data_IF_253854337793
#
_entry.id   IF_253854337793
#
_cell.length_a   1.000
_cell.length_b   1.000
_cell.length_c   1.000
_cell.angle_alpha   90.00
_cell.angle_beta   90.00
_cell.angle_gamma   90.00
#
_symmetry.space_group_name_H-M   'P 1'
#
loop_
_entity.id
_entity.type
_entity.pdbx_description
1 polymer ?
#
# COMPACT_ATOMS: atom_id res chain seq x y z
N UNK A 1 -15.74 29.51 20.24
CA UNK A 1 -14.52 28.75 20.17
C UNK A 1 -13.89 28.45 21.59
N UNK A 2 -13.64 27.40 22.22
CA UNK A 2 -13.18 27.13 23.35
C UNK A 2 -11.46 27.02 23.43
N UNK A 3 -11.17 28.06 23.63
CA UNK A 3 -9.32 27.35 23.70
C UNK A 3 -9.18 26.13 24.52
N UNK A 4 -8.99 25.43 23.62
CA UNK A 4 -8.05 24.31 24.42
C UNK A 4 -6.58 24.00 24.67
N UNK A 5 -6.11 24.48 25.90
CA UNK A 5 -4.93 25.05 26.83
C UNK A 5 -4.14 23.84 25.93
N UNK A 6 -2.59 24.36 25.56
CA UNK A 6 -1.43 23.70 24.70
C UNK A 6 -0.58 23.36 26.30
N UNK A 7 -1.09 22.24 26.66
CA UNK A 7 -0.08 21.64 27.39
C UNK A 7 0.83 20.91 26.46
N UNK A 8 1.34 21.54 26.24
CA UNK A 8 2.93 20.81 25.41
C UNK A 8 3.60 19.67 26.24
N UNK A 9 2.95 18.56 26.68
CA UNK A 9 4.17 17.71 27.26
C UNK A 9 5.35 17.10 26.68
N UNK A 10 6.58 17.77 26.81
CA UNK A 10 7.83 17.68 25.66
C UNK A 10 8.41 16.41 26.52
N UNK A 11 7.69 15.52 26.26
CA UNK A 11 8.66 14.31 26.46
C UNK A 11 9.13 13.49 25.12
N UNK A 12 10.06 14.71 24.30
CA UNK A 12 11.25 14.74 23.43
C UNK A 12 12.27 13.21 24.04
N UNK A 13 12.25 11.98 23.44
CA UNK A 13 12.58 10.93 23.48
C UNK A 13 13.92 11.59 22.56
N UNK A 14 14.67 12.46 23.42
CA UNK A 14 15.86 12.34 22.56
C UNK A 14 16.76 11.62 23.43
N UNK A 15 17.59 11.25 22.60
CA UNK A 15 19.10 10.19 23.01
C UNK A 15 18.47 8.98 22.50
N UNK A 16 19.35 8.01 21.61
CA UNK A 16 20.51 7.39 21.62
C UNK A 16 20.75 6.81 22.91
N UNK A 17 19.74 5.65 22.61
CA UNK A 17 20.37 4.11 23.14
C UNK A 17 19.56 3.34 22.87
N UNK A 18 20.19 2.71 21.88
CA UNK A 18 19.92 0.77 21.82
C UNK A 18 20.68 0.40 20.81
N UNK A 19 22.08 -0.35 20.97
CA UNK A 19 22.81 -1.11 19.95
C UNK A 19 21.91 -2.10 20.50
N UNK A 20 20.85 -2.60 19.45
CA UNK A 20 20.08 -3.45 19.47
C UNK A 20 20.76 -4.66 19.64
N UNK A 21 20.06 -5.55 20.45
CA UNK A 21 21.10 -6.20 21.21
C UNK A 21 21.09 -7.72 20.30
N UNK A 22 22.65 -7.66 19.44
CA UNK A 22 22.40 -8.65 18.33
C UNK A 22 21.80 -10.10 18.81
N UNK A 23 21.65 -10.51 20.45
CA UNK A 23 21.47 -11.81 20.84
C UNK A 23 20.14 -11.86 20.91
N UNK A 24 19.41 -10.75 21.62
CA UNK A 24 18.23 -10.83 21.78
C UNK A 24 17.24 -11.24 20.17
N UNK A 25 17.58 -10.09 18.89
CA UNK A 25 16.77 -10.53 17.81
C UNK A 25 17.35 -11.97 17.08
N UNK A 26 18.67 -12.41 17.44
CA UNK A 26 19.03 -13.55 17.22
C UNK A 26 18.17 -15.09 17.31
N UNK A 27 17.89 -14.79 18.84
CA UNK A 27 17.04 -15.74 19.64
C UNK A 27 15.27 -15.40 19.42
N UNK A 28 14.45 -14.03 18.90
CA UNK A 28 13.13 -13.60 18.48
C UNK A 28 13.83 -14.52 17.02
N UNK A 29 14.22 -14.35 16.11
CA UNK A 29 14.67 -14.63 14.88
C UNK A 29 14.47 -16.39 14.73
N UNK A 30 15.08 -17.46 15.65
CA UNK A 30 15.15 -18.43 15.98
C UNK A 30 13.64 -19.24 16.21
N UNK A 31 13.22 -18.20 17.04
CA UNK A 31 12.20 -18.72 17.53
C UNK A 31 11.07 -18.31 16.13
N UNK A 32 10.88 -17.28 15.65
CA UNK A 32 10.18 -17.08 14.58
C UNK A 32 10.39 -18.26 13.41
N UNK A 33 12.07 -19.00 13.03
CA UNK A 33 12.04 -20.27 12.41
C UNK A 33 11.32 -21.22 12.68
N UNK A 34 11.31 -21.53 14.09
CA UNK A 34 11.17 -22.85 14.41
C UNK A 34 9.59 -22.80 14.35
N UNK A 35 8.40 -21.29 14.96
CA UNK A 35 7.07 -21.76 15.23
C UNK A 35 6.18 -20.77 14.08
N UNK A 36 6.95 -19.80 13.75
CA UNK A 36 6.19 -19.29 12.52
C UNK A 36 6.33 -19.41 11.36
N UNK A 37 7.65 -19.68 10.77
CA UNK A 37 7.86 -19.94 9.41
C UNK A 37 6.97 -21.61 8.73
N UNK A 38 6.94 -22.61 9.99
CA UNK A 38 6.06 -23.44 9.08
C UNK A 38 5.02 -23.48 8.89
N UNK A 39 4.40 -22.16 10.06
CA UNK A 39 3.29 -21.83 9.56
C UNK A 39 2.27 -21.19 7.95
N UNK A 40 3.38 -20.23 7.85
CA UNK A 40 3.04 -19.36 7.16
C UNK A 40 3.72 -20.58 5.18
N UNK A 41 4.66 -21.15 6.07
CA UNK A 41 4.53 -22.30 4.57
C UNK A 41 3.31 -23.14 4.22
N UNK A 42 3.00 -23.35 5.38
CA UNK A 42 1.68 -24.14 5.28
C UNK A 42 0.46 -23.17 4.75
N UNK A 43 0.22 -22.14 5.30
CA UNK A 43 -1.05 -21.49 5.19
C UNK A 43 -1.23 -21.06 3.73
N UNK A 44 0.04 -20.48 3.28
CA UNK A 44 0.85 -19.72 2.18
C UNK A 44 1.04 -20.16 1.18
N UNK A 45 1.67 -21.87 1.34
CA UNK A 45 2.37 -22.55 0.11
C UNK A 45 3.48 -21.85 -0.31
N UNK A 46 4.14 -21.34 0.70
CA UNK A 46 5.30 -20.11 0.41
C UNK A 46 6.64 -21.15 0.65
N UNK A 47 7.31 -20.74 -0.68
CA UNK A 47 8.86 -21.50 -0.99
C UNK A 47 9.37 -20.20 -1.06
N UNK A 48 10.22 -20.10 0.10
CA UNK A 48 11.51 -19.19 0.20
C UNK A 48 12.99 -20.42 -0.37
N UNK A 49 13.27 -19.35 -1.41
CA UNK A 49 14.44 -19.47 -1.72
C UNK A 49 15.78 -19.08 -1.13
N UNK A 50 16.41 -19.72 -0.23
CA UNK A 50 17.47 -19.93 0.60
C UNK A 50 18.61 -18.60 0.04
N UNK A 51 18.91 -17.54 0.10
CA UNK A 51 20.39 -16.77 -0.03
C UNK A 51 21.32 -16.95 0.79
N UNK A 52 22.57 -17.46 0.54
CA UNK A 52 23.89 -17.68 1.45
C UNK A 52 24.83 -16.84 1.47
N UNK A 53 24.14 -15.52 2.22
CA UNK A 53 24.96 -14.27 2.33
C UNK A 53 26.11 -14.30 3.33
N UNK A 54 27.48 -14.20 2.78
CA UNK A 54 28.60 -14.04 2.97
C UNK A 54 28.57 -13.40 4.45
N UNK A 55 29.31 -13.97 5.53
CA UNK A 55 28.99 -13.98 7.21
C UNK A 55 29.79 -12.21 7.34
N UNK A 56 30.36 -12.11 6.78
CA UNK A 56 31.18 -10.22 6.99
C UNK A 56 30.48 -9.30 6.02
N UNK A 57 29.30 -9.65 4.89
CA UNK A 57 28.43 -8.43 4.23
C UNK A 57 27.42 -8.64 5.05
N UNK A 58 27.03 -6.89 4.53
CA UNK A 58 25.83 -6.69 5.16
C UNK A 58 24.87 -6.10 3.80
N UNK A 59 23.34 -5.88 3.41
CA UNK A 59 22.44 -5.77 2.71
C UNK A 59 22.03 -4.74 2.75
N UNK A 60 21.52 -3.76 1.76
CA UNK A 60 19.96 -3.04 1.96
C UNK A 60 19.20 -4.37 0.80
N UNK A 61 18.21 -4.54 1.59
CA UNK A 61 17.44 -5.30 0.39
C UNK A 61 16.08 -4.98 0.05
N UNK A 62 16.00 -4.55 -1.18
CA UNK A 62 14.72 -4.13 -1.83
C UNK A 62 13.43 -4.95 -2.28
N UNK A 63 12.55 -4.78 -1.76
CA UNK A 63 11.24 -6.03 -2.22
C UNK A 63 10.37 -5.27 -2.90
N UNK A 64 9.46 -5.95 -3.66
CA UNK A 64 8.55 -5.65 -4.19
C UNK A 64 7.36 -5.95 -3.11
N UNK A 65 6.09 -4.80 -2.55
CA UNK A 65 5.07 -5.09 -2.08
C UNK A 65 3.72 -5.80 -2.05
N UNK A 66 3.97 -7.13 -1.95
CA UNK A 66 2.27 -7.70 -2.34
C UNK A 66 1.33 -8.29 -1.17
N UNK A 67 1.95 -8.15 0.25
CA UNK A 67 1.00 -8.50 1.35
C UNK A 67 1.39 -8.32 2.70
N UNK A 68 0.80 -8.31 3.99
CA UNK A 68 0.84 -7.98 4.87
C UNK A 68 2.06 -8.90 5.81
N UNK A 69 2.38 -9.94 5.07
CA UNK A 69 3.50 -10.75 6.12
C UNK A 69 4.62 -10.58 4.91
N UNK A 70 5.05 -10.07 4.01
CA UNK A 70 6.14 -9.90 3.14
C UNK A 70 7.55 -9.77 3.95
N UNK A 71 7.37 -8.68 4.73
CA UNK A 71 8.13 -8.80 5.20
C UNK A 71 8.93 -10.63 6.21
N UNK A 72 7.73 -10.74 6.68
CA UNK A 72 8.80 -12.43 7.21
C UNK A 72 9.13 -13.76 6.16
N UNK A 73 7.86 -13.47 5.16
CA UNK A 73 8.22 -14.01 4.26
C UNK A 73 9.67 -14.13 3.37
N UNK A 74 10.03 -12.83 3.22
CA UNK A 74 11.37 -12.34 2.65
C UNK A 74 12.58 -13.11 4.14
N UNK A 75 12.12 -12.54 5.03
CA UNK A 75 13.10 -12.99 6.02
C UNK A 75 13.55 -14.98 6.22
N UNK A 76 12.79 -15.33 5.63
CA UNK A 76 12.73 -16.61 5.60
C UNK A 76 13.82 -17.21 4.89
N UNK A 77 14.22 -16.74 3.23
CA UNK A 77 14.83 -16.82 2.92
C UNK A 77 16.65 -16.65 3.31
N UNK A 78 16.78 -16.34 4.47
CA UNK A 78 17.90 -16.10 4.88
C UNK A 78 18.49 -16.52 6.73
N UNK A 79 19.56 -16.42 6.78
CA UNK A 79 20.25 -16.86 7.96
C UNK A 79 20.36 -16.55 9.05
N UNK A 80 19.98 -15.02 8.76
CA UNK A 80 20.33 -14.04 10.12
C UNK A 80 19.42 -13.29 10.22
N UNK A 81 18.81 -11.90 11.22
CA UNK A 81 18.10 -11.32 11.36
C UNK A 81 18.18 -10.46 10.08
N UNK A 82 16.72 -10.02 9.97
CA UNK A 82 16.63 -8.97 8.95
C UNK A 82 15.72 -7.48 9.75
N UNK A 83 16.50 -6.20 9.56
CA UNK A 83 15.61 -5.02 9.92
C UNK A 83 14.82 -4.19 9.20
N UNK A 84 13.38 -4.07 9.38
CA UNK A 84 13.05 -3.99 8.31
C UNK A 84 12.37 -2.40 8.74
N UNK A 85 12.46 -1.57 7.16
CA UNK A 85 12.00 -0.08 7.32
C UNK A 85 10.20 -0.47 7.22
N UNK A 86 9.51 0.39 8.19
CA UNK A 86 8.06 0.24 8.70
C UNK A 86 7.54 1.17 8.63
N UNK A 87 6.04 1.54 8.21
CA UNK A 87 5.53 3.10 8.26
C UNK A 87 5.08 3.13 9.24
N UNK A 88 5.00 4.53 10.05
CA UNK A 88 4.34 4.92 11.09
C UNK A 88 2.87 4.17 11.78
N UNK A 89 1.91 3.56 10.75
CA UNK A 89 0.89 3.10 11.10
C UNK A 89 1.58 1.43 11.88
N UNK A 90 1.45 1.16 11.83
CA UNK A 90 2.12 -0.28 12.48
C UNK A 90 2.50 -0.09 13.99
N UNK A 91 3.33 0.97 13.87
CA UNK A 91 3.36 1.25 15.39
C UNK A 91 2.13 1.63 15.91
N UNK A 92 1.43 1.88 15.84
CA UNK A 92 -0.08 2.59 16.40
C UNK A 92 -1.17 1.26 16.38
N UNK A 93 -0.47 -0.31 15.90
CA UNK A 93 -1.92 -1.00 16.05
C UNK A 93 -2.01 -1.46 17.92
N UNK A 94 -1.56 -0.46 18.77
CA UNK A 94 -0.97 -0.94 20.15
C UNK A 94 -0.28 -1.81 20.46
N UNK A 95 -0.75 -3.81 20.84
CA UNK A 95 -0.37 -4.64 21.53
C UNK A 95 0.18 -5.20 20.38
N UNK A 96 0.24 -4.90 19.23
CA UNK A 96 0.78 -5.70 18.10
C UNK A 96 2.15 -5.08 17.84
N UNK A 97 1.97 -3.48 17.78
CA UNK A 97 3.07 -2.90 17.56
C UNK A 97 4.30 -3.27 18.71
N UNK A 98 3.78 -3.30 20.31
CA UNK A 98 4.63 -4.09 20.95
C UNK A 98 5.65 -5.53 20.62
N UNK A 99 4.70 -6.41 20.03
CA UNK A 99 5.45 -7.50 19.62
C UNK A 99 5.96 -7.31 18.23
N UNK A 100 5.47 -6.69 17.86
CA UNK A 100 6.53 -6.31 16.21
C UNK A 100 7.86 -5.86 17.01
N UNK A 101 7.95 -4.57 17.71
CA UNK A 101 8.97 -3.93 18.08
C UNK A 101 9.94 -5.18 18.15
N UNK A 102 9.26 -5.86 19.50
CA UNK A 102 10.01 -7.17 20.43
C UNK A 102 10.89 -8.13 19.54
N UNK A 103 9.84 -8.31 18.49
CA UNK A 103 10.30 -9.62 17.51
C UNK A 103 11.39 -9.32 16.61
N UNK A 104 10.83 -8.30 16.21
CA UNK A 104 11.88 -7.95 14.70
C UNK A 104 12.62 -6.02 14.73
N UNK A 105 11.77 -5.55 15.63
CA UNK A 105 12.38 -3.86 15.75
C UNK A 105 12.26 -3.13 14.26
N UNK A 106 11.31 -2.83 13.69
CA UNK A 106 10.86 -2.29 12.47
C UNK A 106 11.85 -0.88 13.03
N UNK A 107 12.30 -0.53 11.47
CA UNK A 107 13.06 1.30 11.55
C UNK A 107 11.87 2.04 11.02
N UNK A 108 11.24 2.89 12.09
CA UNK A 108 9.61 3.95 11.31
C UNK A 108 10.02 4.55 10.46
N UNK A 109 9.41 4.81 9.45
CA UNK A 109 9.34 6.08 8.34
C UNK A 109 8.25 6.77 8.64
N UNK A 110 7.88 7.93 8.09
CA UNK A 110 6.93 8.70 8.12
C UNK A 110 6.60 8.78 6.50
N UNK A 111 5.82 8.45 5.62
CA UNK A 111 5.21 8.14 4.60
C UNK A 111 4.80 9.27 3.31
N UNK A 112 5.65 10.67 3.89
CA UNK A 112 5.15 12.29 3.84
C UNK A 112 6.45 12.95 4.21
N UNK A 113 7.54 12.62 4.82
CA UNK A 113 8.62 13.55 5.03
C UNK A 113 10.05 13.24 3.99
N UNK A 114 10.82 14.09 3.81
CA UNK A 114 12.03 13.81 3.73
C UNK A 114 12.55 13.38 5.21
N UNK A 115 12.75 11.95 5.33
CA UNK A 115 13.01 11.51 6.47
C UNK A 115 14.75 11.39 6.94
N UNK A 116 15.29 12.55 6.48
CA UNK A 116 16.64 12.42 7.29
C UNK A 116 16.91 11.47 8.46
N UNK A 117 16.13 11.27 9.21
CA UNK A 117 15.95 10.39 10.40
C UNK A 117 16.00 9.11 10.07
N UNK A 118 14.64 8.66 8.89
CA UNK A 118 14.90 7.33 8.41
C UNK A 118 15.84 6.74 7.79
N UNK A 119 16.85 8.04 7.17
CA UNK A 119 18.01 7.65 6.25
C UNK A 119 19.37 7.27 7.45
N UNK A 120 19.26 8.02 8.66
CA UNK A 120 20.50 8.25 9.19
C UNK A 120 20.39 6.86 10.02
N UNK A 121 18.98 6.15 10.31
CA UNK A 121 18.54 5.20 11.17
C UNK A 121 19.05 3.84 10.55
N UNK A 122 18.86 3.36 8.40
CA UNK A 122 19.12 3.20 7.99
C UNK A 122 20.20 2.97 7.74
N UNK A 123 21.43 3.87 8.03
CA UNK A 123 22.52 4.52 7.55
C UNK A 123 23.37 3.23 8.75
N UNK A 124 23.25 3.95 9.78
CA UNK A 124 23.60 3.62 11.31
C UNK A 124 23.34 1.54 11.26
N UNK A 125 22.12 1.15 11.22
CA UNK A 125 21.98 -0.26 11.29
C UNK A 125 23.10 -1.05 9.80
N UNK A 126 22.87 -0.28 8.72
CA UNK A 126 24.06 -0.73 7.94
C UNK A 126 25.50 -0.58 8.41
N UNK A 127 25.64 0.18 9.18
CA UNK A 127 26.83 0.53 9.68
C UNK A 127 27.58 -0.51 10.73
N UNK A 128 26.80 -0.81 11.14
CA UNK A 128 27.20 -1.55 12.40
C UNK A 128 26.99 -3.16 11.83
N UNK A 129 27.08 -3.42 10.80
CA UNK A 129 27.36 -4.82 10.38
C UNK A 129 25.96 -5.56 10.23
N UNK A 130 24.56 -4.82 10.15
CA UNK A 130 23.65 -5.72 10.12
C UNK A 130 22.63 -5.31 8.70
N UNK A 131 21.59 -6.38 8.59
CA UNK A 131 21.21 -6.00 7.46
C UNK A 131 19.94 -5.48 7.31
N UNK A 132 19.42 -4.78 6.40
CA UNK A 132 18.31 -3.61 6.36
C UNK A 132 17.41 -3.98 4.97
N UNK A 133 16.29 -4.18 5.45
CA UNK A 133 14.93 -4.56 4.02
C UNK A 133 14.07 -2.99 4.11
N UNK A 134 13.51 -2.74 2.84
CA UNK A 134 12.43 -1.93 2.52
C UNK A 134 11.81 -2.36 1.70
N UNK A 135 10.24 -1.63 1.54
CA UNK A 135 9.79 -1.98 0.05
C UNK A 135 9.52 -0.60 -0.46
N UNK A 136 10.09 -0.31 -1.39
CA UNK A 136 10.20 1.04 -1.95
C UNK A 136 9.18 1.63 -2.90
N UNK A 137 8.34 1.05 -2.92
CA UNK A 137 6.64 1.47 -3.02
C UNK A 137 6.01 2.10 -2.37
N UNK A 138 6.44 2.31 -1.16
CA UNK A 138 5.74 1.93 0.51
C UNK A 138 4.14 1.60 0.78
N UNK A 139 4.13 0.89 -0.67
CA UNK A 139 2.47 0.27 -0.44
C UNK A 139 2.34 -0.67 -1.33
N UNK A 140 1.46 -1.76 -0.61
CA UNK A 140 0.76 -2.93 -1.29
C UNK A 140 0.26 -2.70 -3.14
N UNK A 141 0.61 -3.76 -3.59
CA UNK A 141 0.24 -4.27 -4.73
C UNK A 141 -1.45 -3.69 -4.79
N UNK A 142 -2.68 -2.53 -5.48
CA UNK A 142 -3.42 -2.76 -5.60
C UNK A 142 -4.09 -3.71 -6.61
N UNK A 143 -3.68 -4.26 -7.64
CA UNK A 143 -4.60 -4.14 -9.10
C UNK A 143 -3.93 -5.33 -9.20
N UNK A 144 -2.53 -6.23 -9.19
CA UNK A 144 -1.11 -7.03 -9.18
C UNK A 144 -0.30 -6.65 -9.68
N UNK A 145 0.00 -5.28 -10.27
CA UNK A 145 1.98 -5.08 -10.49
C UNK A 145 1.99 -4.51 -9.45
N UNK A 146 3.16 -4.03 -9.26
CA UNK A 146 3.98 -3.60 -8.44
C UNK A 146 4.27 -1.99 -8.76
N UNK A 147 3.63 -1.18 -7.33
CA UNK A 147 3.39 0.08 -7.35
C UNK A 147 4.32 1.07 -7.80
N UNK A 148 4.52 2.26 -8.18
CA UNK A 148 5.34 3.11 -8.89
C UNK A 148 6.30 3.16 -8.16
N UNK A 149 7.86 3.02 -7.71
CA UNK A 149 8.76 3.46 -6.51
C UNK A 149 9.15 4.72 -7.19
N UNK A 150 9.43 5.68 -5.75
CA UNK A 150 9.39 6.80 -6.24
C UNK A 150 10.94 6.95 -6.54
N UNK A 151 11.65 7.86 -7.56
CA UNK A 151 13.53 8.04 -7.96
C UNK A 151 14.09 8.49 -6.87
N UNK A 152 13.69 8.93 -5.75
CA UNK A 152 14.09 9.38 -4.11
C UNK A 152 15.02 8.09 -3.88
N UNK A 153 14.30 6.56 -4.48
CA UNK A 153 15.29 5.60 -3.96
C UNK A 153 16.36 4.91 -4.69
N UNK A 154 16.65 5.54 -6.01
CA UNK A 154 17.61 5.43 -6.64
C UNK A 154 18.79 6.53 -5.68
N UNK A 155 18.45 7.61 -5.29
CA UNK A 155 18.78 8.41 -4.82
C UNK A 155 19.92 8.11 -3.16
N UNK A 156 18.60 6.89 -2.74
CA UNK A 156 18.86 6.70 -1.70
C UNK A 156 20.35 5.49 -1.79
N UNK A 157 20.09 4.71 -2.70
CA UNK A 157 21.01 3.88 -2.77
C UNK A 157 22.69 4.48 -2.97
N UNK A 158 22.43 5.84 -4.07
CA UNK A 158 23.95 6.49 -3.66
C UNK A 158 24.17 7.12 -3.18
N UNK A 159 23.42 7.57 -1.73
CA UNK A 159 23.76 7.96 -0.54
C UNK A 159 24.29 6.71 0.42
N UNK A 160 23.68 5.76 0.39
CA UNK A 160 24.22 4.96 1.18
C UNK A 160 25.44 4.08 0.92
N UNK A 161 25.77 3.88 -0.65
CA UNK A 161 26.83 3.32 -1.08
C UNK A 161 26.76 1.95 -0.47
N UNK A 162 25.93 1.31 -0.20
CA UNK A 162 26.22 -0.67 0.16
C UNK A 162 25.88 -1.65 -0.74
N UNK A 163 26.44 -2.43 -0.98
CA UNK A 163 25.27 -3.83 -1.45
C UNK A 163 23.79 -3.97 -1.01
N UNK A 164 23.32 -3.97 -2.43
CA UNK A 164 21.91 -4.09 -2.81
C UNK A 164 21.43 -5.62 -3.23
N UNK A 165 20.88 -6.77 -2.48
CA UNK A 165 19.65 -6.97 -3.12
C UNK A 165 18.54 -6.86 -3.52
N UNK A 166 18.22 -7.52 -4.96
CA UNK A 166 16.72 -7.14 -5.04
C UNK A 166 16.08 -8.48 -4.41
N UNK A 167 14.75 -8.26 -4.14
CA UNK A 167 14.39 -9.92 -4.00
C UNK A 167 13.05 -9.57 -4.61
N UNK A 168 12.20 -10.59 -5.00
CA UNK A 168 11.28 -10.90 -5.84
C UNK A 168 10.21 -11.69 -4.85
N UNK A 169 8.73 -11.10 -4.68
CA UNK A 169 7.81 -11.68 -4.08
C UNK A 169 7.01 -12.38 -5.28
N UNK A 170 6.87 -13.44 -5.62
CA UNK A 170 5.73 -13.90 -6.88
C UNK A 170 4.61 -14.70 -6.55
N UNK A 171 3.11 -14.85 -6.70
CA UNK A 171 1.93 -15.40 -6.67
C UNK A 171 1.65 -14.53 -5.04
N UNK A 172 1.62 -13.62 -4.07
CA UNK A 172 1.81 -12.92 -3.11
C UNK A 172 0.50 -11.86 -3.05
N UNK A 173 0.50 -11.39 -4.76
CA UNK A 173 -0.86 -10.57 -5.24
C UNK A 173 -1.88 -11.72 -5.63
N UNK A 174 -1.92 -12.94 -5.66
CA UNK A 174 -2.80 -13.88 -5.82
C UNK A 174 -3.83 -14.38 -4.86
N UNK A 175 -2.91 -14.58 -3.87
CA UNK A 175 -2.96 -15.26 -2.64
C UNK A 175 -3.23 -14.61 -1.31
N UNK A 176 -3.47 -13.05 -1.24
CA UNK A 176 -3.60 -12.47 -0.32
C UNK A 176 -4.07 -10.72 -0.85
N UNK A 177 -4.96 -10.55 -1.70
CA UNK A 177 -5.12 -9.66 -2.73
C UNK A 177 -5.15 -8.46 -1.47
N UNK A 178 -4.95 -7.03 -1.86
CA UNK A 178 -5.36 -6.14 -1.00
C UNK A 178 -7.01 -5.50 -0.60
N UNK A 179 -7.60 -5.70 -1.81
CA UNK A 179 -8.68 -5.35 -1.37
C UNK A 179 -9.96 -6.57 -0.78
N UNK A 180 -9.30 -8.47 -0.60
CA UNK A 180 -10.05 -9.28 -0.49
C UNK A 180 -9.75 -9.12 1.39
N UNK A 181 -10.33 -10.30 1.93
CA UNK A 181 -10.39 -9.96 3.44
C UNK A 181 -9.89 -12.05 3.79
N UNK A 182 -10.35 -12.87 2.32
CA UNK A 182 -9.46 -14.08 2.90
C UNK A 182 -8.78 -14.05 1.85
N UNK A 183 -8.05 -15.41 2.38
CA UNK A 183 -6.46 -15.86 1.97
C UNK A 183 -6.99 -16.89 0.86
N UNK A 184 -6.04 -16.90 -0.15
CA UNK A 184 -5.98 -17.99 -1.14
C UNK A 184 -4.65 -18.86 -1.25
N UNK A 185 -4.49 -20.63 -0.90
CA UNK A 185 -3.73 -20.96 -1.04
C UNK A 185 -3.48 -21.44 -2.67
N UNK A 186 -1.76 -20.70 -2.90
CA UNK A 186 -1.87 -20.73 -4.45
C UNK A 186 0.03 -20.92 -4.14
N UNK A 187 0.47 -20.91 -5.05
CA UNK A 187 1.86 -21.22 -5.60
C UNK A 187 2.60 -19.82 -5.08
N UNK A 188 3.09 -19.51 -4.40
CA UNK A 188 4.01 -18.18 -3.63
C UNK A 188 5.15 -18.42 -3.57
N UNK A 189 6.50 -17.44 -3.85
CA UNK A 189 7.67 -18.05 -3.70
C UNK A 189 8.22 -16.88 -3.76
N UNK A 190 9.57 -16.25 -2.87
CA UNK A 190 10.74 -15.63 -2.71
C UNK A 190 11.98 -15.74 -3.06
N UNK A 191 12.76 -15.34 -3.64
CA UNK A 191 14.00 -15.43 -3.82
C UNK A 191 14.87 -13.88 -4.14
N UNK A 192 16.15 -13.70 -3.75
CA UNK A 192 17.16 -12.69 -4.58
C UNK A 192 17.04 -12.74 -6.22
N UNK A 193 16.97 -12.09 -6.27
CA UNK A 193 17.19 -12.26 -7.68
C UNK A 193 18.06 -11.54 -8.95
N UNK A 194 18.68 -10.66 -8.36
CA UNK A 194 19.56 -9.54 -8.28
C UNK A 194 20.29 -9.23 -7.30
N UNK A 195 21.77 -9.03 -7.47
CA UNK A 195 22.61 -8.31 -6.91
C UNK A 195 23.23 -6.83 -7.16
N UNK A 196 23.13 -5.82 -6.47
CA UNK A 196 23.90 -4.64 -6.89
C UNK A 196 25.47 -4.35 -5.81
N UNK A 197 26.12 -4.29 -6.84
CA UNK A 197 27.66 -4.21 -5.84
C UNK A 197 27.50 -2.49 -5.58
N UNK A 198 28.75 -2.59 -4.51
CA UNK A 198 28.68 -1.28 -4.08
C UNK A 198 29.24 -0.01 -5.25
N UNK A 199 29.87 -0.68 -6.23
CA UNK A 199 30.73 -0.26 -7.42
C UNK A 199 29.52 -0.55 -8.37
N UNK A 200 29.03 -1.16 -8.81
CA UNK A 200 27.61 -0.79 -9.60
C UNK A 200 27.04 0.55 -8.94
N UNK A 201 26.46 0.40 -7.95
CA UNK A 201 25.83 1.65 -7.50
C UNK A 201 26.72 2.57 -7.38
N UNK A 202 27.77 2.97 -7.41
CA UNK A 202 28.31 4.18 -7.99
C UNK A 202 28.98 4.61 -9.35
N UNK A 203 28.77 3.51 -10.26
CA UNK A 203 28.78 2.91 -11.45
C UNK A 203 27.04 3.69 -12.26
N UNK A 204 26.34 3.36 -11.79
CA UNK A 204 24.99 3.57 -12.51
C UNK A 204 24.57 4.69 -11.91
N UNK A 205 23.85 5.68 -12.85
CA UNK A 205 22.82 6.67 -12.86
C UNK A 205 21.34 6.44 -11.99
N UNK A 206 21.32 7.47 -11.38
CA UNK A 206 19.67 7.00 -10.54
C UNK A 206 18.91 6.57 -11.06
N UNK A 207 18.72 7.04 -12.72
CA UNK A 207 17.41 6.28 -14.03
C UNK A 207 17.79 5.01 -14.52
N UNK A 208 19.09 4.60 -14.13
CA UNK A 208 19.63 3.45 -14.65
C UNK A 208 19.33 2.53 -13.05
N UNK A 209 19.27 2.85 -12.09
CA UNK A 209 18.70 2.22 -11.07
C UNK A 209 17.52 2.18 -10.73
N UNK A 210 17.09 2.97 -10.82
CA UNK A 210 15.02 3.07 -10.92
C UNK A 210 14.63 2.14 -11.91
N UNK A 211 15.94 1.95 -13.26
CA UNK A 211 14.99 1.15 -14.14
C UNK A 211 15.24 -0.87 -13.81
N UNK A 212 16.38 -0.47 -13.47
CA UNK A 212 16.77 -1.78 -12.73
C UNK A 212 15.74 -2.31 -11.76
N UNK A 213 15.29 -1.29 -10.57
CA UNK A 213 14.53 -1.88 -9.61
C UNK A 213 13.22 -1.57 -10.18
N UNK A 214 12.78 -1.44 -11.33
CA UNK A 214 11.24 -2.01 -11.44
C UNK A 214 11.16 -2.92 -12.53
N UNK A 215 12.02 -3.08 -13.06
CA UNK A 215 12.39 -4.87 -13.63
C UNK A 215 12.61 -5.65 -12.81
N UNK A 216 13.43 -5.70 -11.97
CA UNK A 216 13.82 -6.39 -11.45
C UNK A 216 12.77 -6.84 -10.06
N UNK A 217 11.75 -5.96 -9.60
CA UNK A 217 11.05 -5.94 -8.49
C UNK A 217 9.15 -6.29 -8.92
N UNK A 218 8.87 -5.84 -10.29
CA UNK A 218 7.79 -6.32 -10.67
C UNK A 218 7.76 -7.58 -10.95
N UNK A 219 6.54 -8.15 -10.13
CA UNK A 219 5.76 -9.36 -9.83
C UNK A 219 4.56 -9.44 -10.73
N UNK A 220 4.25 -8.44 -11.46
CA UNK A 220 2.75 -8.58 -12.22
C UNK A 220 2.31 -10.27 -12.44
N UNK A 221 1.27 -9.92 -12.09
CA UNK A 221 0.81 -11.89 -12.02
C UNK A 221 0.12 -11.79 -13.57
N UNK A 222 0.01 -11.06 -14.45
CA UNK A 222 -0.74 -10.70 -15.54
C UNK A 222 0.45 -10.24 -16.89
N UNK A 223 1.52 -10.54 -16.36
CA UNK A 223 2.62 -9.81 -17.55
C UNK A 223 3.13 -10.76 -18.67
N UNK A 224 2.63 -11.66 -18.53
CA UNK A 224 3.06 -12.88 -19.24
C UNK A 224 1.96 -12.79 -20.62
N UNK A 225 2.18 -13.52 -21.97
CA UNK A 225 1.38 -13.13 -23.17
C UNK A 225 0.31 -14.34 -22.70
N UNK A 226 0.87 -15.74 -21.92
CA UNK A 226 -0.39 -16.60 -21.41
C UNK A 226 -0.88 -16.41 -20.26
N UNK A 227 -2.09 -16.60 -20.06
CA UNK A 227 -2.83 -16.38 -18.99
C UNK A 227 -2.46 -17.67 -17.92
N UNK A 228 -2.02 -17.05 -16.43
CA UNK A 228 -1.58 -17.93 -15.27
C UNK A 228 -2.72 -19.38 -15.23
N UNK A 229 -1.95 -19.94 -15.07
CA UNK A 229 -2.81 -21.98 -15.19
C UNK A 229 -3.01 -21.77 -13.72
N UNK A 230 -2.00 -21.56 -12.85
CA UNK A 230 -2.64 -21.94 -11.20
C UNK A 230 -3.20 -21.19 -10.64
N UNK A 231 -4.22 -22.37 -9.94
CA UNK A 231 -5.10 -21.93 -9.47
C UNK A 231 -4.88 -21.44 -8.03
N UNK A 232 -5.12 -20.48 -7.63
CA UNK A 232 -5.11 -19.73 -5.90
C UNK A 232 -6.81 -20.29 -5.53
N UNK A 233 -6.34 -21.10 -4.63
CA UNK A 233 -7.42 -22.09 -3.72
C UNK A 233 -7.93 -21.74 -2.68
N UNK A 234 -9.16 -21.06 -2.55
CA UNK A 234 -10.03 -20.46 -1.71
C UNK A 234 -11.83 -20.22 -1.57
N UNK A 235 -12.32 -19.21 -0.57
CA UNK A 235 -13.54 -18.92 -1.09
C UNK A 235 -13.81 -17.50 -1.31
N UNK A 236 -14.86 -16.97 -1.87
CA UNK A 236 -15.21 -15.53 -1.86
C UNK A 236 -14.63 -14.70 -2.93
N UNK A 237 -14.18 -15.34 -3.81
CA UNK A 237 -12.97 -15.29 -4.93
C UNK A 237 -12.91 -13.31 -4.93
N UNK A 238 -14.26 -13.09 -5.56
CA UNK A 238 -14.79 -11.29 -5.87
C UNK A 238 -14.75 -10.54 -4.74
N UNK A 239 -15.53 -11.03 -3.36
CA UNK A 239 -15.58 -10.26 -2.26
C UNK A 239 -15.32 -9.17 -1.81
N UNK A 240 -15.75 -7.99 -2.11
CA UNK A 240 -14.72 -6.65 -1.65
C UNK A 240 -14.29 -6.08 -3.12
N UNK A 241 -14.63 -6.62 -4.21
CA UNK A 241 -13.65 -6.29 -5.10
C UNK A 241 -13.92 -4.08 -5.33
N UNK A 242 -15.08 -4.20 -4.77
CA UNK A 242 -15.68 -2.20 -4.93
C UNK A 242 -15.12 -1.75 -3.90
N UNK A 243 -13.84 -2.20 -2.96
CA UNK A 243 -12.95 -1.76 -2.45
C UNK A 243 -12.12 -0.85 -3.86
N UNK A 244 -11.62 -1.55 -4.96
CA UNK A 244 -11.25 -0.99 -5.64
C UNK A 244 -11.66 -0.96 -7.19
N UNK A 245 -12.92 -1.33 -7.28
CA UNK A 245 -13.60 -0.89 -8.49
C UNK A 245 -14.91 0.13 -7.61
N UNK A 246 -14.38 1.42 -8.26
CA UNK A 246 -15.70 2.18 -7.88
C UNK A 246 -16.59 3.26 -9.15
N UNK A 247 -16.13 2.69 -10.50
CA UNK A 247 -16.95 2.97 -12.00
C UNK A 247 -17.64 1.95 -12.29
N UNK A 248 -18.69 1.91 -12.62
CA UNK A 248 -19.40 0.74 -13.36
C UNK A 248 -18.85 0.74 -14.86
N UNK A 249 -18.72 0.41 -15.83
CA UNK A 249 -18.13 0.20 -17.22
C UNK A 249 -19.62 0.43 -17.78
N UNK A 250 -20.63 -0.66 -17.24
CA UNK A 250 -21.85 -0.14 -18.47
C UNK A 250 -22.76 1.03 -18.24
N UNK A 251 -22.83 1.21 -16.72
CA UNK A 251 -23.80 2.56 -16.93
C UNK A 251 -23.03 3.90 -16.37
N UNK A 252 -21.75 3.98 -15.82
CA UNK A 252 -21.32 5.08 -15.91
C UNK A 252 -21.12 5.50 -14.39
N UNK A 253 -21.95 5.14 -13.64
CA UNK A 253 -22.04 5.57 -12.25
C UNK A 253 -20.98 4.88 -11.21
N UNK A 254 -20.67 5.99 -10.50
CA UNK A 254 -20.14 5.64 -9.32
C UNK A 254 -20.87 5.07 -8.01
N UNK A 255 -20.34 4.42 -7.28
CA UNK A 255 -20.90 3.42 -6.51
C UNK A 255 -21.62 2.22 -6.58
N UNK A 256 -21.73 2.18 -7.30
CA UNK A 256 -23.07 1.36 -8.06
C UNK A 256 -22.17 -0.28 -7.87
N UNK A 257 -21.06 -0.47 -7.52
CA UNK A 257 -20.95 -1.69 -8.02
C UNK A 257 -20.86 -2.59 -6.36
N UNK A 258 -20.49 -3.69 -6.48
CA UNK A 258 -21.42 -4.68 -5.17
C UNK A 258 -20.40 -5.66 -6.17
N UNK A 259 -20.58 -6.50 -4.59
CA UNK A 259 -19.62 -7.95 -4.81
C UNK A 259 -19.87 -9.02 -4.01
N UNK A 260 -20.17 -10.31 -4.37
CA UNK A 260 -20.47 -11.49 -3.50
C UNK A 260 -20.31 -12.67 -4.02
N UNK A 261 -19.23 -13.33 -3.03
CA UNK A 261 -18.68 -14.62 -3.49
C UNK A 261 -17.89 -14.50 -4.70
N UNK A 262 -17.92 -15.33 -5.52
CA UNK A 262 -17.04 -15.08 -6.83
C UNK A 262 -17.61 -14.39 -7.89
N UNK A 263 -18.56 -12.92 -7.57
CA UNK A 263 -19.07 -12.63 -8.56
C UNK A 263 -19.10 -10.82 -8.55
N UNK A 264 -18.47 -10.19 -9.44
CA UNK A 264 -18.68 -8.27 -9.03
C UNK A 264 -20.15 -7.86 -10.28
N UNK A 265 -21.17 -7.13 -9.72
CA UNK A 265 -22.11 -7.15 -10.08
C UNK A 265 -22.30 -5.70 -9.96
N UNK A 266 -23.41 -4.33 -10.72
CA UNK A 266 -23.84 -3.69 -11.07
C UNK A 266 -25.61 -4.06 -10.96
N UNK A 267 -26.58 -2.99 -10.17
CA UNK A 267 -27.50 -2.09 -10.14
C UNK A 267 -28.15 -2.24 -11.57
N UNK A 268 -27.59 -2.20 -12.23
CA UNK A 268 -27.76 -1.83 -13.96
C UNK A 268 -27.38 -3.15 -14.86
N UNK A 269 -27.07 -4.21 -14.10
CA UNK A 269 -27.07 -5.88 -14.79
C UNK A 269 -25.88 -5.77 -15.62
N UNK A 270 -24.95 -5.10 -15.18
CA UNK A 270 -23.40 -5.26 -15.20
C UNK A 270 -23.12 -6.71 -14.54
N UNK A 271 -22.27 -7.65 -14.75
CA UNK A 271 -21.24 -8.75 -13.93
C UNK A 271 -20.37 -9.38 -14.50
N UNK A 272 -19.26 -9.90 -13.69
CA UNK A 272 -17.93 -10.61 -13.89
C UNK A 272 -18.04 -11.58 -12.83
N UNK A 273 -17.49 -12.91 -13.04
CA UNK A 273 -17.11 -13.53 -12.25
C UNK A 273 -15.65 -13.81 -12.18
N UNK A 274 -15.10 -13.85 -11.24
CA UNK A 274 -13.48 -14.10 -10.73
C UNK A 274 -13.21 -15.07 -10.32
N UNK A 275 -12.48 -15.91 -11.01
CA UNK A 275 -11.98 -17.12 -11.10
C UNK A 275 -10.92 -17.69 -9.88
N UNK A 276 -10.76 -18.58 -9.65
CA UNK A 276 -9.32 -19.14 -8.83
C UNK A 276 -8.08 -19.26 -9.12
N UNK A 277 -7.86 -18.65 -10.94
CA UNK A 277 -6.36 -18.40 -11.53
C UNK A 277 -6.38 -16.93 -11.06
N UNK A 278 -7.11 -15.98 -10.79
CA UNK A 278 -6.84 -15.01 -10.78
C UNK A 278 -7.79 -13.82 -11.94
N UNK A 279 -8.38 -14.01 -12.65
CA UNK A 279 -8.93 -14.01 -13.92
C UNK A 279 -10.73 -13.56 -14.00
N UNK A 280 -11.17 -12.76 -14.79
CA UNK A 280 -12.35 -12.55 -14.81
C UNK A 280 -13.59 -13.56 -16.18
N UNK A 281 -13.83 -13.90 -15.73
CA UNK A 281 -14.77 -14.55 -17.06
C UNK A 281 -16.36 -14.49 -16.92
N UNK A 282 -17.13 -14.25 -17.89
CA UNK A 282 -18.58 -14.09 -18.18
C UNK A 282 -19.47 -14.55 -17.10
N UNK A 283 -20.03 -13.65 -16.28
CA UNK A 283 -21.00 -14.23 -14.90
C UNK A 283 -22.39 -15.06 -15.66
N UNK A 284 -22.38 -14.77 -16.64
CA UNK A 284 -23.75 -15.45 -17.84
C UNK A 284 -23.41 -15.65 -19.12
N UNK A 285 -24.15 -16.15 -19.89
CA UNK A 285 -24.55 -16.42 -21.76
C UNK A 285 -24.71 -15.10 -22.05
N UNK A 286 -24.68 -13.97 -21.67
CA UNK A 286 -25.43 -13.05 -23.33
C UNK A 286 -23.92 -12.20 -23.46
N UNK A 287 -24.07 -11.62 -24.18
CA UNK A 287 -23.23 -10.93 -25.10
C UNK A 287 -22.11 -9.63 -24.36
N UNK A 288 -23.37 -9.03 -23.60
CA UNK A 288 -22.64 -8.03 -22.87
C UNK A 288 -21.76 -8.81 -21.76
N UNK A 289 -21.64 -9.70 -21.45
CA UNK A 289 -21.39 -10.35 -20.02
C UNK A 289 -19.99 -11.18 -20.71
N UNK A 290 -19.81 -11.94 -22.15
CA UNK A 290 -18.97 -11.89 -22.58
C UNK A 290 -17.85 -10.87 -22.93
N UNK A 291 -18.50 -9.93 -23.66
CA UNK A 291 -17.61 -8.45 -24.32
C UNK A 291 -17.16 -7.91 -22.89
N UNK A 292 -17.66 -8.06 -21.44
CA UNK A 292 -17.18 -7.44 -20.34
C UNK A 292 -15.71 -8.33 -20.26
N UNK A 293 -15.97 -9.88 -20.21
CA UNK A 293 -14.94 -9.99 -19.53
C UNK A 293 -13.22 -10.30 -20.79
N UNK A 294 -14.05 -10.29 -22.15
CA UNK A 294 -12.86 -10.18 -22.57
C UNK A 294 -12.06 -8.35 -22.79
N UNK A 295 -13.03 -7.73 -22.44
CA UNK A 295 -12.62 -6.61 -22.27
C UNK A 295 -11.19 -6.14 -20.65
N UNK A 296 -12.63 -6.92 -19.88
CA UNK A 296 -11.59 -6.86 -18.23
C UNK A 296 -11.37 -8.12 -18.19
N UNK A 297 -9.80 -8.90 -18.64
CA UNK A 297 -9.81 -10.11 -18.50
C UNK A 297 -9.08 -9.87 -16.71
N UNK A 298 -8.53 -9.12 -16.12
CA UNK A 298 -7.92 -9.12 -14.46
C UNK A 298 -8.41 -8.29 -14.41
N UNK A 299 -7.98 -8.35 -12.95
CA UNK A 299 -8.24 -6.94 -11.81
C UNK A 299 -7.61 -5.81 -12.39
N UNK A 300 -6.12 -6.03 -12.59
CA UNK A 300 -5.73 -4.84 -12.92
C UNK A 300 -6.29 -4.17 -14.77
N UNK A 301 -6.80 -4.29 -15.68
CA UNK A 301 -6.92 -3.98 -16.46
C UNK A 301 -8.44 -3.59 -16.51
N UNK A 302 -9.41 -3.66 -15.32
CA UNK A 302 -10.26 -2.99 -14.83
C UNK A 302 -10.04 -1.85 -14.34
N UNK A 303 -9.06 -1.76 -13.09
CA UNK A 303 -8.37 -1.13 -12.46
C UNK A 303 -7.88 0.41 -13.31
N UNK A 304 -6.50 -0.11 -14.35
CA UNK A 304 -5.91 0.99 -15.03
C UNK A 304 -7.21 1.20 -15.97
N UNK A 305 -8.56 0.98 -16.56
CA UNK A 305 -9.64 1.69 -17.00
C UNK A 305 -10.18 2.80 -16.46
N UNK A 306 -10.49 2.48 -15.23
CA UNK A 306 -10.63 3.39 -14.15
C UNK A 306 -9.65 4.85 -13.71
N UNK A 307 -8.58 4.65 -13.78
CA UNK A 307 -7.80 5.10 -14.07
C UNK A 307 -7.49 6.58 -15.32
N UNK A 308 -7.78 5.59 -16.41
CA UNK A 308 -7.82 6.67 -17.79
C UNK A 308 -9.30 7.41 -17.60
N UNK A 309 -10.23 6.68 -17.10
CA UNK A 309 -11.11 7.60 -17.15
C UNK A 309 -11.33 9.06 -16.65
N UNK A 310 -10.77 8.69 -15.27
CA UNK A 310 -10.17 10.25 -14.24
C UNK A 310 -9.39 11.15 -15.05
N UNK A 311 -8.43 10.55 -15.61
CA UNK A 311 -7.76 11.53 -16.70
C UNK A 311 -8.77 12.15 -17.64
N UNK A 312 -9.45 11.44 -18.25
CA UNK A 312 -10.10 12.44 -18.99
C UNK A 312 -11.36 12.99 -18.25
N UNK A 313 -11.91 12.87 -17.55
CA UNK A 313 -12.93 12.97 -16.33
C UNK A 313 -12.20 14.24 -16.01
N UNK A 314 -11.22 14.22 -15.55
CA UNK A 314 -10.30 15.57 -14.86
C UNK A 314 -9.15 16.01 -15.82
N UNK A 315 -9.60 16.74 -16.92
CA UNK A 315 -8.22 17.19 -17.87
C UNK A 315 -8.63 19.14 -16.66
N UNK A 316 -7.77 19.90 -17.08
CA UNK A 316 -7.36 21.40 -17.11
C UNK A 316 -8.73 21.88 -17.02
N UNK A 317 -8.93 22.00 -18.01
CA UNK A 317 -10.40 22.81 -18.93
C UNK A 317 -11.38 22.43 -18.34
N UNK A 318 -11.43 20.77 -17.80
CA UNK A 318 -13.02 20.33 -17.52
C UNK A 318 -13.17 20.79 -15.47
N UNK A 319 -11.74 20.75 -14.94
CA UNK A 319 -11.65 21.27 -13.61
C UNK A 319 -11.84 22.57 -13.95
N UNK A 320 -11.46 23.52 -14.78
CA UNK A 320 -11.37 24.64 -14.51
C UNK A 320 -13.02 25.36 -14.70
N UNK A 321 -13.97 24.19 -15.74
CA UNK A 321 -15.46 24.30 -15.63
C UNK A 321 -16.07 24.11 -14.63
N UNK A 322 -15.81 23.21 -13.52
CA UNK A 322 -16.51 22.75 -12.46
C UNK A 322 -16.85 23.48 -11.46
N UNK A 323 -18.39 23.52 -11.09
CA UNK A 323 -19.19 24.14 -9.74
C UNK A 323 -18.36 24.20 -8.38
N UNK A 324 -17.28 25.15 -7.87
CA UNK A 324 -16.94 24.71 -6.17
C UNK A 324 -17.64 24.18 -5.46
N UNK A 325 -19.32 24.38 -5.55
CA UNK A 325 -20.46 24.40 -4.58
C UNK A 325 -21.22 22.86 -4.94
N UNK A 326 -20.83 21.73 -5.70
CA UNK A 326 -21.52 20.55 -6.32
C UNK A 326 -20.37 19.77 -5.85
N UNK A 327 -20.25 18.35 -5.35
CA UNK A 327 -19.61 17.64 -5.16
C UNK A 327 -19.66 16.61 -6.09
N UNK A 328 -17.84 16.35 -6.45
CA UNK A 328 -17.48 15.38 -7.56
C UNK A 328 -18.44 13.96 -7.18
N UNK A 329 -18.10 13.74 -5.97
CA UNK A 329 -18.66 12.60 -5.21
C UNK A 329 -18.97 12.33 -3.93
N UNK A 330 -19.83 11.78 -2.99
CA UNK A 330 -20.14 11.25 -1.50
C UNK A 330 -20.13 10.22 -1.57
N UNK A 331 -19.91 9.92 0.24
CA UNK A 331 -20.00 8.60 1.26
C UNK A 331 -21.11 9.31 2.23
N UNK A 332 -21.79 8.58 2.46
CA UNK A 332 -22.18 8.68 3.96
C UNK A 332 -21.55 7.43 4.90
N UNK A 333 -22.26 7.79 5.90
CA UNK A 333 -21.55 6.38 7.42
C UNK A 333 -20.20 6.34 7.65
N UNK A 334 -19.55 7.65 7.08
CA UNK A 334 -17.75 8.14 7.28
C UNK A 334 -17.93 8.43 8.66
N UNK A 335 -16.43 7.49 9.44
CA UNK A 335 -15.87 8.23 10.55
C UNK A 335 -14.59 8.61 10.21
N UNK A 336 -14.59 10.04 10.55
CA UNK A 336 -12.63 10.58 10.57
C UNK A 336 -12.64 10.80 11.83
N UNK A 337 -11.32 9.96 11.82
CA UNK A 337 -10.39 10.34 13.10
C UNK A 337 -9.06 11.11 13.13
N UNK A 338 -8.68 11.62 13.97
CA UNK A 338 -7.29 12.03 14.13
C UNK A 338 -6.36 10.58 14.51
N UNK A 339 -4.82 11.27 13.73
CA UNK A 339 -4.42 10.17 14.40
C UNK A 339 -2.81 11.09 15.22
N UNK A 340 -2.76 10.77 15.92
CA UNK A 340 -1.44 11.12 16.99
C UNK A 340 -0.31 9.97 16.99
N UNK A 341 1.20 10.42 17.45
CA UNK A 341 2.19 9.50 17.40
C UNK A 341 1.76 8.84 18.94
N UNK A 342 1.51 9.07 19.62
CA UNK A 342 1.43 8.80 21.39
C UNK A 342 -0.17 8.63 21.38
N UNK A 343 -0.97 8.65 21.08
CA UNK A 343 -2.21 8.43 21.76
C UNK A 343 -3.40 7.63 21.21
N UNK A 344 -4.65 7.36 21.87
CA UNK A 344 -5.38 6.55 21.50
C UNK A 344 -5.81 7.21 20.24
N UNK A 345 -6.64 6.73 19.08
CA UNK A 345 -7.26 7.62 17.76
C UNK A 345 -8.44 8.33 18.85
N UNK A 346 -8.40 9.75 18.28
CA UNK A 346 -9.23 10.64 18.73
C UNK A 346 -10.58 10.37 17.58
N UNK A 347 -11.36 10.37 17.96
CA UNK A 347 -12.63 10.29 16.86
C UNK A 347 -13.12 12.22 16.41
N UNK A 348 -13.17 12.25 15.40
CA UNK A 348 -13.46 13.79 15.18
C UNK A 348 -14.98 14.11 14.73
N UNK A 349 -15.66 13.12 13.95
CA UNK A 349 -16.71 13.06 13.34
C UNK A 349 -17.60 12.11 13.08
N UNK A 350 -18.60 11.75 13.02
CA UNK A 350 -18.98 10.79 12.31
C UNK A 350 -20.38 11.18 11.45
N UNK A 351 -20.45 11.13 10.01
CA UNK A 351 -21.61 11.44 9.14
C UNK A 351 -20.96 10.88 7.95
N UNK A 352 -20.56 12.12 6.83
CA UNK A 352 -20.42 12.01 5.26
C UNK A 352 -19.06 12.65 5.44
N UNK A 353 -18.66 11.92 3.67
CA UNK A 353 -17.64 12.77 3.44
C UNK A 353 -17.79 13.06 1.74
N UNK A 354 -17.43 14.37 1.31
CA UNK A 354 -17.42 14.72 -0.07
C UNK A 354 -16.14 15.16 -0.45
N UNK A 355 -16.01 15.02 -1.70
CA UNK A 355 -15.03 15.48 -2.73
C UNK A 355 -15.60 16.74 -3.89
N UNK A 356 -14.99 17.84 -3.39
CA UNK A 356 -15.39 19.06 -4.20
C UNK A 356 -14.14 19.00 -4.85
N UNK A 357 -14.23 19.97 -6.11
CA UNK A 357 -12.65 20.40 -7.32
C UNK A 357 -11.80 20.89 -6.41
N UNK A 358 -12.41 21.55 -5.55
CA UNK A 358 -11.12 22.23 -4.43
C UNK A 358 -10.95 21.44 -2.84
N UNK A 359 -11.67 21.11 -2.42
CA UNK A 359 -11.26 20.41 -0.86
C UNK A 359 -11.74 19.07 -0.72
N UNK A 360 -11.26 18.64 0.13
CA UNK A 360 -12.19 17.27 0.98
C UNK A 360 -12.83 17.85 1.98
N UNK A 361 -14.47 17.44 2.08
CA UNK A 361 -15.57 18.09 3.46
C UNK A 361 -15.95 17.10 3.94
N UNK A 362 -16.03 16.84 5.07
CA UNK A 362 -16.65 16.39 6.31
C UNK A 362 -18.00 17.23 6.87
N UNK A 363 -18.59 16.26 6.82
CA UNK A 363 -20.27 17.03 7.63
C UNK A 363 -20.69 15.91 9.15
N UNK A 364 -20.23 16.27 10.30
CA UNK A 364 -21.11 15.53 11.21
C UNK A 364 -22.47 15.75 11.21
N UNK A 365 -22.98 14.21 11.44
CA UNK A 365 -24.16 14.17 11.31
C UNK A 365 -25.18 14.52 12.51
N UNK A 366 -24.33 14.72 13.54
CA UNK A 366 -25.03 15.10 14.88
C UNK A 366 -25.06 16.35 15.10
N UNK A 367 -24.18 17.50 15.00
CA UNK A 367 -23.71 18.93 15.10
C UNK A 367 -23.92 19.71 13.51
N UNK A 368 -24.08 18.89 12.91
CA UNK A 368 -24.20 19.67 11.61
C UNK A 368 -22.46 20.41 11.14
N UNK A 369 -21.86 20.35 11.85
CA UNK A 369 -20.46 20.42 11.88
C UNK A 369 -19.70 20.64 10.37
N UNK A 370 -18.83 21.29 9.80
CA UNK A 370 -18.00 21.12 8.53
C UNK A 370 -16.80 21.12 9.03
N UNK A 371 -15.84 19.69 8.25
CA UNK A 371 -14.69 20.11 8.36
C UNK A 371 -14.15 20.37 7.16
N UNK A 372 -13.57 21.02 6.63
CA UNK A 372 -12.86 21.35 5.09
C UNK A 372 -11.29 21.55 5.05
N UNK A 373 -11.13 20.35 4.25
CA UNK A 373 -9.72 20.30 3.82
C UNK A 373 -9.48 20.68 2.21
N UNK A 374 -8.56 21.86 2.00
CA UNK A 374 -8.58 22.23 0.92
C UNK A 374 -7.48 21.23 0.42
N UNK A 375 -7.60 20.98 -1.13
CA UNK A 375 -7.06 19.51 -1.78
C UNK A 375 -4.86 20.12 -1.73
N UNK A 376 -5.25 21.70 -2.20
CA UNK A 376 -3.52 22.39 -2.32
C UNK A 376 -3.20 22.14 -0.31
N UNK A 377 -3.54 22.18 0.50
CA UNK A 377 -2.88 21.86 1.73
C UNK A 377 -2.86 20.39 2.15
N UNK A 378 -3.51 19.36 1.86
CA UNK A 378 -3.45 17.99 1.75
C UNK A 378 -2.27 17.80 0.79
N UNK A 379 -1.25 17.41 1.62
CA UNK A 379 0.08 16.67 1.00
C UNK A 379 0.34 15.29 0.70
N UNK A 380 -0.10 14.67 1.58
CA UNK A 380 -0.14 13.34 1.11
C UNK A 380 -1.28 12.87 1.62
N UNK A 381 -2.03 11.38 0.88
CA UNK A 381 -2.77 10.61 0.53
C UNK A 381 -2.32 9.46 -0.20
N UNK A 382 -2.67 8.37 1.08
CA UNK A 382 -2.81 7.07 1.07
C UNK A 382 -4.14 5.81 1.23
N UNK A 383 -4.08 4.84 1.46
CA UNK A 383 -4.57 4.23 1.60
C UNK A 383 -4.77 3.08 2.55
N UNK A 384 -4.74 2.96 3.81
CA UNK A 384 -4.19 2.10 5.20
C UNK A 384 -5.69 1.42 5.02
N UNK A 385 -4.65 -0.19 5.39
CA UNK A 385 -5.42 -1.85 5.25
C UNK A 385 -6.07 -1.68 3.73
N UNK A 386 -7.20 -2.31 3.90
CA UNK A 386 -8.08 -2.31 2.41
C UNK A 386 -8.95 -0.98 2.11
N UNK A 387 -9.33 -0.56 3.10
CA UNK A 387 -10.19 0.75 2.70
C UNK A 387 -10.55 2.09 3.43
N UNK A 388 -9.17 1.98 4.19
CA UNK A 388 -9.30 3.54 4.76
C UNK A 388 -8.87 4.37 4.13
N UNK A 389 -9.37 5.56 4.15
CA UNK A 389 -8.49 6.99 3.28
C UNK A 389 -7.56 7.70 4.67
N UNK A 390 -6.53 7.88 4.73
CA UNK A 390 -5.39 8.48 5.60
C UNK A 390 -4.80 9.78 4.18
N UNK A 391 -4.94 10.54 5.05
CA UNK A 391 -4.55 11.88 4.74
C UNK A 391 -3.64 13.25 5.50
N UNK A 392 -2.67 13.86 5.28
CA UNK A 392 -2.39 14.75 6.07
C UNK A 392 -2.37 16.05 5.35
N UNK A 393 -2.51 17.12 6.44
CA UNK A 393 -2.26 18.53 5.85
C UNK A 393 -1.71 19.33 6.52
N UNK A 394 -1.29 20.31 5.63
CA UNK A 394 0.32 20.75 6.04
C UNK A 394 -0.30 22.25 7.09
N UNK A 395 -1.74 22.49 7.01
CA UNK A 395 -1.87 23.46 8.11
C UNK A 395 -1.44 23.48 9.10
N UNK A 396 -2.03 22.26 10.25
CA UNK A 396 -2.01 21.69 11.48
C UNK A 396 -0.93 20.34 11.38
N UNK A 397 -0.25 20.10 10.28
CA UNK A 397 0.55 19.05 10.22
C UNK A 397 0.36 17.42 11.01
N UNK A 398 -1.24 17.37 10.99
CA UNK A 398 -1.67 16.07 11.70
C UNK A 398 -2.25 15.20 10.65
N UNK A 399 -2.20 13.92 11.00
CA UNK A 399 -3.00 12.82 10.10
C UNK A 399 -3.99 12.39 10.60
N UNK A 400 -4.79 12.79 9.54
CA UNK A 400 -6.41 12.18 9.32
C UNK A 400 -6.31 10.84 8.78
N UNK A 401 -7.26 9.78 9.12
CA UNK A 401 -8.01 8.75 8.95
C UNK A 401 -9.53 8.69 9.00
N UNK A 402 -10.38 8.46 7.62
CA UNK A 402 -11.57 8.45 7.42
C UNK A 402 -12.07 6.66 7.30
N UNK A 403 -12.97 6.46 7.40
CA UNK A 403 -13.19 5.06 7.29
C UNK A 403 -14.72 4.50 7.27
N UNK A 404 -15.44 3.55 6.67
CA UNK A 404 -16.80 3.45 6.53
C UNK A 404 -16.69 1.35 7.07
N UNK A 405 -17.43 1.43 7.73
CA UNK A 405 -17.94 0.14 7.87
C UNK A 405 -18.14 -0.78 6.95
N UNK A 406 -19.27 -0.26 5.97
CA UNK A 406 -19.61 -1.26 4.72
C UNK A 406 -18.16 -1.24 3.57
N UNK A 407 -18.09 -2.23 2.90
CA UNK A 407 -17.34 -2.19 2.14
C UNK A 407 -17.30 -0.39 0.63
N UNK A 408 -16.85 -0.18 0.91
CA UNK A 408 -16.31 1.34 0.40
C UNK A 408 -14.87 1.34 -0.63
N UNK A 409 -14.60 2.41 -1.66
CA UNK A 409 -13.38 2.32 -2.54
C UNK A 409 -12.64 3.84 -1.88
N UNK A 410 -11.99 3.59 -1.46
CA UNK A 410 -10.77 4.76 -0.97
C UNK A 410 -10.13 5.42 -2.23
N UNK A 411 -10.01 4.40 -2.83
CA UNK A 411 -8.85 4.47 -3.70
C UNK A 411 -9.88 5.82 -5.28
N UNK A 412 -10.76 5.58 -4.98
CA UNK A 412 -11.56 6.95 -5.52
C UNK A 412 -11.67 8.23 -5.61
N UNK A 413 -11.78 8.28 -3.91
CA UNK A 413 -10.86 9.31 -3.52
C UNK A 413 -9.65 9.84 -3.79
N UNK A 414 -8.43 8.77 -3.22
CA UNK A 414 -7.10 9.00 -3.41
C UNK A 414 -6.88 9.52 -4.88
N UNK A 415 -7.35 8.65 -6.15
CA UNK A 415 -6.75 8.89 -7.40
C UNK A 415 -7.12 10.18 -8.43
N UNK A 416 -8.43 10.28 -7.44
CA UNK A 416 -9.22 11.54 -7.77
C UNK A 416 -8.72 12.96 -7.51
N UNK A 417 -7.80 13.01 -6.52
CA UNK A 417 -7.10 13.59 -5.44
C UNK A 417 -6.18 13.88 -5.87
N UNK A 418 -5.30 12.79 -6.52
CA UNK A 418 -3.76 12.65 -7.19
C UNK A 418 -3.83 13.61 -8.54
N UNK A 419 -5.16 13.00 -9.25
CA UNK A 419 -5.22 13.71 -10.95
C UNK A 419 -5.89 15.20 -10.74
N UNK A 420 -6.68 15.44 -9.59
CA UNK A 420 -6.97 17.02 -9.71
C UNK A 420 -5.58 17.72 -9.78
N UNK A 421 -4.46 17.17 -8.38
CA UNK A 421 -3.87 17.97 -8.27
C UNK A 421 -2.50 18.35 -9.24
N UNK A 422 -2.38 16.99 -9.95
CA UNK A 422 -1.81 16.87 -11.23
C UNK A 422 -1.94 17.95 -12.23
N UNK A 423 -2.91 17.97 -12.37
CA UNK A 423 -3.38 19.18 -13.11
C UNK A 423 -2.96 20.27 -12.72
N UNK A 424 -3.12 20.81 -11.11
CA UNK A 424 -2.75 22.41 -10.35
C UNK A 424 -1.56 22.43 -10.46
N UNK A 425 -0.76 21.31 -10.61
CA UNK A 425 0.73 21.59 -10.46
C UNK A 425 1.44 21.58 -12.20
N UNK A 426 0.87 21.49 -13.03
CA UNK A 426 1.61 21.62 -14.35
C UNK A 426 1.08 22.99 -15.24
N UNK A 427 0.21 23.94 -14.18
CA UNK A 427 -0.28 25.08 -14.44
C UNK A 427 0.47 26.12 -14.01
N UNK A 428 1.70 25.92 -13.33
CA UNK A 428 3.01 26.54 -12.80
C UNK A 428 4.43 26.04 -13.57
#
# INVERSE_FOLDING_TARGET
MPRISKKTNTNSRTASATYRSKFRYRFSFSFLKVFIFPIIWILFNYKAYRYDAPKNENYLILSNHTGSLDPLMLAMSFNRPIFFVASDHLFRLGIVSKIIDFLVAPIPIIKSQQDLQALRDISLELATGNTVALFPSGSRSVSGPEQPIPRATGKLLKILKVPVLLYRLEGGYLTSPRWARSHRRGKMSGRVIYKLTADDIERYTVEELDEIMHEYLDANPYAGKEKNTISYLGRNYAQYLERIFWKCPSCLRLKTLKSRKDIVFCDCGFRLRYNSKGYFEAAGDTVSDQSHAERFPHVDSFYQWQLNELKDDFTAKKLAAMDLRQSIFSDDDETLILTSKASKNQQVLKGSVALYPDRLEYLDSLSGARFRFPLTQIYDVDCIGPQRLQFADARDQLVYESYNEKPRSAYKFIETIKQIKSQLSSNR
#
